data_IF_319887592520
#
_entry.id   IF_319887592520
#
_cell.length_a   1.000
_cell.length_b   1.000
_cell.length_c   1.000
_cell.angle_alpha   90.00
_cell.angle_beta   90.00
_cell.angle_gamma   90.00
#
_symmetry.space_group_name_H-M   'P 1'
#
loop_
_entity.id
_entity.type
_entity.pdbx_description
1 polymer ?
#
# COMPACT_ATOMS: atom_id res chain seq x y z
N UNK A 1 -20.05 -13.26 -1.49
CA UNK A 1 -20.89 -12.37 -2.02
C UNK A 1 -20.29 -11.48 -1.07
N UNK A 2 -19.30 -11.02 -0.01
CA UNK A 2 -18.89 -9.60 0.50
C UNK A 2 -17.41 -8.91 -0.38
N UNK A 3 -17.09 -9.39 -1.72
CA UNK A 3 -16.37 -8.80 -2.40
C UNK A 3 -17.31 -7.26 -3.12
N UNK A 4 -17.99 -8.24 -3.73
CA UNK A 4 -19.44 -7.11 -4.97
C UNK A 4 -19.70 -5.89 -3.61
N UNK A 5 -19.90 -6.18 -2.54
CA UNK A 5 -20.15 -5.41 -1.59
C UNK A 5 -19.99 -4.55 -1.23
N UNK A 6 -18.95 -4.17 -1.27
CA UNK A 6 -17.43 -3.73 -0.97
C UNK A 6 -16.70 -2.66 -1.71
N UNK A 7 -16.67 -3.09 -3.65
CA UNK A 7 -16.21 -2.63 -4.35
C UNK A 7 -15.99 -1.22 -4.64
N UNK A 8 -17.14 -0.08 -4.24
CA UNK A 8 -16.89 0.69 -4.14
C UNK A 8 -15.75 1.47 -3.46
N UNK A 9 -15.53 1.05 -2.16
CA UNK A 9 -14.54 1.38 -1.20
C UNK A 9 -13.61 1.14 -1.77
N UNK A 10 -12.88 -0.20 -2.19
CA UNK A 10 -11.92 -0.54 -3.23
C UNK A 10 -11.71 0.52 -4.35
N UNK A 11 -12.32 0.97 -4.96
CA UNK A 11 -12.04 1.88 -6.27
C UNK A 11 -12.11 3.04 -5.53
N UNK A 12 -12.80 3.44 -5.11
CA UNK A 12 -12.67 5.35 -4.68
C UNK A 12 -10.72 5.38 -3.45
N UNK A 13 -10.12 3.65 -3.22
CA UNK A 13 -9.54 4.04 -2.12
C UNK A 13 -7.98 3.89 -3.66
N UNK A 14 -8.06 3.20 -4.58
CA UNK A 14 -7.43 2.90 -5.24
C UNK A 14 -7.53 4.42 -6.22
N UNK A 15 -8.63 5.04 -6.77
CA UNK A 15 -8.31 6.65 -7.31
C UNK A 15 -7.93 7.28 -6.10
N UNK A 16 -8.19 7.15 -5.23
CA UNK A 16 -7.27 8.46 -3.88
C UNK A 16 -5.50 8.33 -4.24
N UNK A 17 -5.80 6.97 -4.17
CA UNK A 17 -4.08 6.57 -4.26
C UNK A 17 -3.47 6.92 -5.80
N UNK A 18 -4.20 6.68 -7.11
CA UNK A 18 -3.50 7.14 -8.41
C UNK A 18 -3.71 8.77 -8.72
N UNK A 19 -4.68 9.62 -7.93
CA UNK A 19 -4.56 10.95 -8.28
C UNK A 19 -3.67 11.48 -7.01
N UNK A 20 -3.61 11.39 -6.06
CA UNK A 20 -2.08 11.65 -5.12
C UNK A 20 -0.67 11.14 -5.70
N UNK A 21 -1.31 10.40 -6.31
CA UNK A 21 0.56 9.90 -6.92
C UNK A 21 0.81 10.97 -8.67
N UNK A 22 -0.29 11.09 -8.82
CA UNK A 22 0.16 11.59 -10.08
C UNK A 22 0.35 13.63 -10.38
N UNK A 23 -0.18 13.83 -8.70
CA UNK A 23 -0.01 15.49 -7.96
C UNK A 23 1.68 15.47 -7.91
N UNK A 24 2.40 16.79 -8.40
CA UNK A 24 3.43 17.30 -7.64
C UNK A 24 3.90 17.03 -6.24
N UNK A 25 4.65 16.40 -5.75
CA UNK A 25 4.97 16.03 -4.57
C UNK A 25 6.55 15.12 -4.47
N UNK A 26 6.71 14.85 -3.56
CA UNK A 26 8.11 14.62 -3.09
C UNK A 26 8.28 13.49 -3.39
N UNK A 27 9.12 12.88 -3.86
CA UNK A 27 8.94 11.15 -4.68
C UNK A 27 8.65 10.30 -3.21
N UNK A 28 7.98 9.30 -3.83
CA UNK A 28 7.74 8.02 -2.52
C UNK A 28 6.81 8.99 -1.44
N UNK A 29 6.40 10.20 -0.89
CA UNK A 29 5.47 10.03 0.14
C UNK A 29 3.75 9.65 -0.35
N UNK A 30 3.51 8.80 -0.45
CA UNK A 30 2.16 7.96 -1.27
C UNK A 30 1.32 7.65 -0.49
N UNK A 31 0.24 8.03 -0.57
CA UNK A 31 -0.83 7.27 0.32
C UNK A 31 -1.08 5.49 0.30
N UNK A 32 -0.23 4.74 -0.74
CA UNK A 32 -0.22 3.68 -1.18
C UNK A 32 -0.34 2.41 0.31
N UNK A 33 0.52 2.67 1.01
CA UNK A 33 0.62 2.37 2.37
C UNK A 33 -0.20 1.86 3.19
N UNK A 34 -0.77 3.77 3.50
CA UNK A 34 -1.47 4.03 4.81
C UNK A 34 -3.20 3.54 4.32
N UNK A 35 -3.22 3.10 2.48
CA UNK A 35 -4.77 2.78 2.45
C UNK A 35 -4.75 1.59 2.45
N UNK A 36 -3.96 0.94 2.05
CA UNK A 36 -3.46 -0.75 2.42
C UNK A 36 -3.69 -1.28 3.38
N UNK A 37 -3.25 -0.50 4.36
CA UNK A 37 -3.09 -1.01 5.72
C UNK A 37 -4.71 -1.50 6.61
N UNK A 38 -5.30 -0.21 6.36
CA UNK A 38 -7.08 -0.28 6.55
C UNK A 38 -8.11 -1.58 6.08
N UNK A 39 -7.88 -1.63 4.10
CA UNK A 39 -8.17 -2.40 3.84
C UNK A 39 -7.83 -4.29 3.98
N UNK A 40 -7.01 -4.20 4.11
CA UNK A 40 -6.53 -5.45 4.49
C UNK A 40 -6.37 -6.22 5.97
N UNK A 41 -6.98 -5.14 7.32
CA UNK A 41 -7.21 -5.28 8.54
C UNK A 41 -8.14 -6.04 8.19
N UNK A 42 -9.85 -4.87 7.35
CA UNK A 42 -10.77 -5.27 7.41
C UNK A 42 -11.56 -6.50 6.54
N UNK A 43 -10.83 -6.84 5.61
CA UNK A 43 -11.18 -7.91 4.33
C UNK A 43 -10.01 -8.51 4.20
N UNK A 44 -9.03 -8.55 4.85
CA UNK A 44 -8.02 -9.88 5.32
C UNK A 44 -6.73 -9.30 4.29
N UNK A 45 -6.05 -10.63 4.49
CA UNK A 45 -4.61 -10.48 3.82
C UNK A 45 -4.80 -10.46 2.50
N UNK A 46 -5.49 -11.87 1.70
CA UNK A 46 -5.46 -11.39 -0.02
C UNK A 46 -6.31 -10.35 -0.16
N UNK A 47 -6.90 -9.67 0.49
CA UNK A 47 -7.37 -8.35 -0.03
C UNK A 47 -6.46 -7.30 -0.09
N UNK A 48 -5.65 -6.92 1.16
CA UNK A 48 -4.40 -6.68 1.54
C UNK A 48 -3.60 -6.59 0.02
N UNK A 49 -3.83 -7.73 -0.20
CA UNK A 49 -2.59 -8.39 -0.98
C UNK A 49 -2.79 -8.05 -2.21
N UNK A 50 -4.15 -7.80 -3.03
CA UNK A 50 -4.79 -7.52 -4.48
C UNK A 50 -5.14 -6.09 -4.51
N UNK A 51 -5.30 -5.27 -3.13
CA UNK A 51 -5.25 -3.57 -3.77
C UNK A 51 -4.06 -3.22 -3.23
N UNK A 52 -3.22 -3.76 -3.01
CA UNK A 52 -1.89 -2.91 -2.64
C UNK A 52 -1.05 -3.54 -4.43
N UNK A 53 -0.95 -4.56 -4.68
CA UNK A 53 -0.53 -4.86 -5.70
C UNK A 53 -1.28 -4.40 -7.04
N UNK A 54 -2.78 -3.82 -7.09
CA UNK A 54 -3.23 -3.08 -7.90
C UNK A 54 -3.05 -2.12 -7.73
N UNK A 55 -2.63 -1.31 -6.71
CA UNK A 55 -2.45 0.14 -6.43
C UNK A 55 -1.21 0.71 -7.58
N UNK A 56 -0.12 -0.16 -7.20
CA UNK A 56 1.32 -0.47 -8.01
C UNK A 56 0.84 -0.33 -9.70
N UNK A 57 0.32 -1.97 -9.80
CA UNK A 57 -0.02 -1.90 -11.02
C UNK A 57 -0.89 -0.86 -11.97
N UNK A 58 -1.76 -0.22 -11.69
CA UNK A 58 -2.87 0.84 -11.90
C UNK A 58 -1.90 2.04 -12.19
N UNK A 59 -0.82 2.78 -11.62
CA UNK A 59 -0.02 4.38 -11.76
C UNK A 59 0.92 3.71 -12.98
N UNK A 60 1.34 2.62 -12.96
CA UNK A 60 2.01 2.40 -14.37
C UNK A 60 1.49 2.43 -15.44
N UNK A 61 0.91 1.53 -15.42
CA UNK A 61 -0.43 1.54 -16.94
C UNK A 61 -1.06 2.80 -17.18
N UNK A 62 -2.00 3.74 -15.70
CA UNK A 62 -1.86 5.38 -16.25
C UNK A 62 -1.25 6.43 -16.85
N UNK A 63 0.33 6.01 -16.16
CA UNK A 63 1.33 6.80 -16.62
C UNK A 63 2.11 6.29 -17.60
N UNK A 64 1.57 5.25 -18.76
CA UNK A 64 2.57 4.79 -19.49
C UNK A 64 4.06 3.98 -19.15
N UNK A 65 4.49 3.69 -17.90
CA UNK A 65 5.50 3.27 -17.39
C UNK A 65 6.27 1.90 -17.20
N UNK A 66 4.86 0.95 -17.65
CA UNK A 66 4.89 -0.55 -17.43
C UNK A 66 6.43 -0.79 -17.38
N UNK A 67 6.91 -1.49 -16.85
CA UNK A 67 8.42 -2.45 -16.78
C UNK A 67 8.80 -3.31 -16.10
N UNK A 68 9.64 -3.80 -15.60
CA UNK A 68 9.84 -4.72 -14.65
C UNK A 68 10.07 -4.64 -13.26
N UNK A 69 9.95 -3.42 -13.48
CA UNK A 69 9.58 -2.92 -12.10
C UNK A 69 8.02 -2.67 -11.79
N UNK A 70 7.05 -2.75 -12.72
CA UNK A 70 5.90 -2.82 -12.00
C UNK A 70 5.74 -4.38 -11.67
N UNK A 71 6.69 -5.36 -11.79
CA UNK A 71 5.83 -7.00 -11.31
C UNK A 71 6.63 -6.60 -10.28
N UNK A 72 8.38 -6.75 -10.09
CA UNK A 72 8.79 -6.47 -8.38
C UNK A 72 7.85 -5.80 -7.51
N UNK A 73 7.28 -4.64 -7.62
CA UNK A 73 6.94 -3.61 -6.95
C UNK A 73 5.65 -3.52 -6.41
N UNK A 74 4.81 -4.18 -7.25
CA UNK A 74 3.39 -4.71 -7.33
C UNK A 74 3.34 -6.12 -6.48
N UNK A 75 4.42 -7.01 -6.54
CA UNK A 75 4.27 -8.95 -5.58
C UNK A 75 4.97 -7.92 -4.26
N UNK A 76 5.72 -7.08 -3.84
CA UNK A 76 6.48 -6.77 -2.81
C UNK A 76 5.25 -6.10 -1.79
N UNK A 77 4.51 -4.87 -2.89
CA UNK A 77 3.54 -4.58 -1.73
C UNK A 77 2.51 -5.36 -1.87
N UNK A 78 2.32 -6.30 -2.71
CA UNK A 78 1.45 -7.36 -2.16
C UNK A 78 1.14 -8.11 -1.28
N UNK A 79 2.73 -8.54 -0.91
CA UNK A 79 3.12 -9.21 0.53
C UNK A 79 2.78 -8.35 1.27
N UNK A 80 3.56 -7.15 0.97
CA UNK A 80 3.20 -5.95 2.63
C UNK A 80 1.46 -5.76 3.22
N UNK A 81 0.56 -6.09 1.77
CA UNK A 81 -0.52 -6.04 2.02
C UNK A 81 -1.21 -7.02 2.79
N UNK A 82 -0.51 -7.92 2.19
CA UNK A 82 -0.99 -9.49 2.80
C UNK A 82 -0.71 -9.59 4.26
N UNK A 83 0.97 -9.18 4.42
CA UNK A 83 1.40 -9.01 6.16
C UNK A 83 0.33 -7.98 6.41
N UNK A 84 0.23 -6.97 6.32
CA UNK A 84 -0.92 -5.83 6.91
C UNK A 84 -2.15 -6.65 7.34
N UNK A 85 -2.96 -7.27 6.73
CA UNK A 85 -3.89 -7.97 6.66
C UNK A 85 -3.87 -9.41 8.28
N UNK A 86 -2.71 -9.87 8.27
CA UNK A 86 -2.00 -10.78 9.11
C UNK A 86 -2.09 -10.52 10.48
N UNK A 87 -1.21 -9.01 10.70
CA UNK A 87 -0.60 -8.60 11.65
C UNK A 87 -1.38 -7.72 12.68
N UNK A 88 -2.37 -6.43 11.63
CA UNK A 88 -3.65 -5.72 12.16
C UNK A 88 -5.06 -6.67 11.83
N UNK A 89 -5.20 -7.48 11.69
CA UNK A 89 -6.64 -8.44 11.88
C UNK A 89 -6.22 -8.63 13.72
N UNK A 90 -5.26 -8.89 13.86
CA UNK A 90 -5.06 -9.09 15.37
C UNK A 90 -5.47 -8.24 16.46
N UNK A 91 -5.71 -6.74 16.04
CA UNK A 91 -5.85 -5.75 17.17
C UNK A 91 -7.52 -5.59 16.70
N UNK A 92 -8.10 -5.87 18.45
CA UNK A 92 -9.71 -5.50 18.01
C UNK A 92 -10.13 -3.83 17.08
N UNK A 93 -8.72 -2.67 17.69
CA UNK A 93 -9.37 -1.58 17.35
C UNK A 93 -7.46 -1.26 17.20
N UNK A 94 -6.89 -0.56 15.89
CA UNK A 94 -6.12 -0.83 15.13
C UNK A 94 -6.12 0.85 15.20
N UNK A 95 -4.68 1.47 16.18
CA UNK A 95 -4.73 2.83 16.12
C UNK A 95 -3.77 3.73 15.64
N UNK A 96 -3.44 4.73 15.60
CA UNK A 96 -2.48 5.93 14.62
C UNK A 96 -0.96 4.46 14.68
N UNK A 97 -0.72 4.33 15.70
CA UNK A 97 0.30 4.04 16.13
C UNK A 97 0.61 2.51 15.97
N UNK A 98 -0.53 1.55 15.66
CA UNK A 98 -0.43 0.39 15.27
C UNK A 98 -0.06 0.48 13.49
N UNK A 99 -0.99 1.39 12.91
CA UNK A 99 -0.38 1.47 11.06
C UNK A 99 1.14 2.05 11.67
N UNK A 100 1.68 3.19 12.28
CA UNK A 100 3.20 3.57 11.97
C UNK A 100 3.85 2.42 12.28
N UNK A 101 3.88 1.93 13.45
CA UNK A 101 4.66 0.42 13.75
C UNK A 101 4.62 -0.36 12.56
N UNK A 102 3.82 -1.11 11.76
CA UNK A 102 3.71 -1.65 10.61
C UNK A 102 3.97 -1.25 9.51
N UNK A 103 3.69 0.17 9.43
CA UNK A 103 4.35 0.85 7.63
C UNK A 103 6.47 0.90 8.36
N UNK A 104 6.79 0.70 9.53
CA UNK A 104 8.13 0.96 9.57
C UNK A 104 9.15 -0.35 9.23
N UNK A 105 8.11 -1.47 9.13
CA UNK A 105 8.80 -2.89 8.92
C UNK A 105 8.38 -2.87 7.99
N UNK A 106 7.65 -2.38 7.06
CA UNK A 106 6.93 -2.64 5.99
C UNK A 106 7.76 -2.03 4.52
N UNK A 107 8.05 -0.39 5.49
CA UNK A 107 8.81 0.41 4.27
C UNK A 107 10.39 -0.51 4.33
N UNK A 108 10.61 -0.71 5.24
CA UNK A 108 12.13 -1.43 5.29
C UNK A 108 12.09 -2.75 4.37
N UNK A 109 11.34 -3.31 4.43
CA UNK A 109 10.80 -4.71 3.90
C UNK A 109 10.99 -4.44 2.43
N UNK A 110 9.85 -3.61 2.22
CA UNK A 110 9.38 -3.21 0.51
C UNK A 110 10.76 -2.76 -0.24
N UNK A 111 11.41 -1.52 0.72
CA UNK A 111 12.50 -1.34 0.13
C UNK A 111 14.13 -1.71 0.05
N UNK A 112 13.84 -2.93 0.94
CA UNK A 112 15.32 -4.00 0.70
C UNK A 112 15.13 -5.04 -0.34
N UNK A 113 13.35 -5.12 -0.67
CA UNK A 113 13.06 -6.30 -2.11
C UNK A 113 13.42 -5.43 -2.96
N UNK A 114 12.95 -4.44 -3.04
CA UNK A 114 12.65 -3.31 -4.52
C UNK A 114 14.35 -2.90 -4.96
N UNK A 115 15.23 -2.67 -4.16
CA UNK A 115 16.41 -2.41 -4.37
C UNK A 115 17.20 -3.47 -4.54
N UNK A 116 17.44 -4.58 -4.10
CA UNK A 116 17.81 -5.52 -4.66
C UNK A 116 17.49 -6.31 -6.03
N UNK A 117 16.08 -6.36 -6.20
CA UNK A 117 15.49 -6.45 -7.80
C UNK A 117 15.89 -5.61 -8.69
N UNK A 118 15.76 -4.43 -8.18
CA UNK A 118 16.33 -3.51 -9.31
C UNK A 118 17.47 -3.61 -9.49
N UNK A 119 18.72 -3.74 -8.68
CA UNK A 119 19.98 -4.08 -8.89
C UNK A 119 20.05 -5.44 -9.74
N UNK A 120 19.92 -6.14 -9.41
CA UNK A 120 20.04 -7.29 -10.22
C UNK A 120 19.40 -7.14 -11.59
N UNK A 121 18.49 -6.66 -11.92
CA UNK A 121 18.00 -6.01 -12.99
C UNK A 121 19.25 -5.08 -13.98
N UNK A 122 19.89 -4.37 -13.16
CA UNK A 122 21.21 -3.79 -13.63
C UNK A 122 22.07 -4.08 -13.32
N UNK A 123 21.86 -5.38 -13.05
CA UNK A 123 24.15 -6.36 -12.80
C UNK A 123 24.88 -5.30 -11.57
N UNK A 124 23.85 -4.39 -10.88
CA UNK A 124 24.36 -3.80 -9.85
C UNK A 124 24.37 -5.07 -8.44
N UNK A 125 25.76 -4.76 -7.69
CA UNK A 125 25.85 -5.25 -6.35
C UNK A 125 25.26 -5.26 -5.29
N UNK A 126 24.30 -6.32 -4.83
CA UNK A 126 23.57 -6.32 -3.52
C UNK A 126 23.71 -5.32 -2.55
N UNK A 127 25.47 -4.71 -2.32
CA UNK A 127 25.60 -3.90 -1.19
C UNK A 127 25.66 -2.74 -1.60
N UNK A 128 25.86 -2.20 -3.11
CA UNK A 128 25.78 -1.16 -3.98
C UNK A 128 24.36 -0.20 -4.08
N UNK A 129 23.65 -1.06 -4.06
CA UNK A 129 22.11 -1.11 -4.12
C UNK A 129 21.35 -1.14 -2.78
N UNK A 130 21.69 -1.75 -1.25
CA UNK A 130 21.26 -0.89 -0.63
C UNK A 130 21.80 -0.36 0.61
N UNK A 131 22.96 0.35 0.15
CA UNK A 131 23.75 1.53 0.84
C UNK A 131 23.41 3.02 -0.59
N UNK A 132 22.88 2.86 -1.33
CA UNK A 132 22.46 3.96 -2.72
C UNK A 132 21.26 3.92 -1.91
N UNK A 133 19.98 2.85 -1.38
CA UNK A 133 18.84 3.02 -0.68
C UNK A 133 18.76 3.75 -0.17
N UNK A 134 19.43 3.55 1.38
CA UNK A 134 19.30 4.63 2.28
C UNK A 134 18.59 5.93 2.50
N UNK A 135 19.76 6.69 1.79
CA UNK A 135 18.68 8.09 1.66
C UNK A 135 17.03 7.88 1.66
N UNK A 136 16.56 7.11 0.33
CA UNK A 136 15.51 7.02 -0.01
C UNK A 136 14.97 6.33 1.02
N UNK A 137 14.89 4.92 1.71
CA UNK A 137 14.49 4.54 2.73
C UNK A 137 14.00 5.59 3.77
N UNK A 138 15.35 6.13 4.17
CA UNK A 138 14.91 7.14 5.58
C UNK A 138 13.38 8.69 4.90
N UNK A 139 13.61 8.72 3.42
CA UNK A 139 12.55 9.59 3.19
C UNK A 139 11.45 9.17 3.11
N UNK A 140 11.31 7.56 2.61
CA UNK A 140 9.60 6.43 2.45
C UNK A 140 9.59 6.31 4.28
N UNK A 141 10.23 6.33 5.11
CA UNK A 141 9.70 6.10 6.26
C UNK A 141 9.69 7.43 7.04
N UNK A 142 9.70 8.61 6.92
CA UNK A 142 8.98 10.19 7.10
C UNK A 142 7.52 9.87 6.26
N UNK A 143 7.74 9.41 5.05
CA UNK A 143 6.35 9.81 4.70
C UNK A 143 5.63 8.41 5.16
N UNK A 144 5.35 7.27 5.06
CA UNK A 144 4.80 6.05 5.04
C UNK A 144 4.42 6.02 6.67
N UNK A 145 5.44 6.97 8.02
CA UNK A 145 5.04 6.75 9.26
C UNK A 145 3.86 8.01 9.49
N UNK A 146 4.19 9.02 8.75
CA UNK A 146 3.38 10.41 9.00
C UNK A 146 1.96 9.77 8.37
N UNK A 147 1.83 9.31 7.43
CA UNK A 147 0.52 9.23 6.89
C UNK A 147 0.25 7.80 6.75
N UNK A 148 0.63 6.89 7.97
CA UNK A 148 0.25 5.73 8.71
C UNK A 148 -0.39 6.35 9.67
N UNK A 149 0.25 7.65 10.43
CA UNK A 149 -0.24 7.59 12.29
C UNK A 149 -1.81 8.39 11.61
N UNK A 150 -1.94 9.06 10.93
CA UNK A 150 -2.72 10.30 10.78
C UNK A 150 -3.71 9.61 9.96
N UNK A 151 -3.42 9.64 8.71
CA UNK A 151 -4.63 9.20 7.23
C UNK A 151 -5.27 8.21 7.81
N UNK A 152 -4.51 6.72 7.83
CA UNK A 152 -4.55 5.50 7.95
C UNK A 152 -5.78 4.82 8.91
N UNK A 153 -5.87 5.76 10.24
CA UNK A 153 -7.08 5.84 11.12
C UNK A 153 -8.33 6.54 9.86
N UNK A 154 -8.11 7.62 9.39
CA UNK A 154 -9.43 8.16 8.50
C UNK A 154 -9.71 7.23 7.68
N UNK A 155 -9.23 7.11 6.51
CA UNK A 155 -9.30 5.69 5.78
C UNK A 155 -10.31 4.75 6.42
N UNK A 156 -9.68 3.90 7.92
CA UNK A 156 -10.65 2.96 8.15
C UNK A 156 -12.13 3.64 8.58
N UNK A 157 -12.08 4.82 9.66
CA UNK A 157 -13.59 5.47 9.75
C UNK A 157 -14.48 5.60 8.87
N UNK A 158 -13.64 6.13 7.74
CA UNK A 158 -14.71 7.14 6.72
C UNK A 158 -15.08 6.35 5.21
N UNK A 159 -13.85 5.75 5.04
CA UNK A 159 -13.92 4.74 3.77
C UNK A 159 -14.31 3.04 4.31
N UNK A 160 -13.25 2.89 4.84
CA UNK A 160 -13.40 0.72 4.68
C UNK A 160 -14.51 0.70 5.92
N UNK A 161 -14.81 1.10 6.99
CA UNK A 161 -16.33 0.82 7.66
C UNK A 161 -17.58 2.04 7.92
N UNK A 162 -17.15 2.43 6.58
CA UNK A 162 -18.57 3.02 6.31
C UNK A 162 -19.52 2.72 5.71
N UNK A 163 -20.59 2.15 5.74
CA UNK A 163 -21.62 1.33 5.46
C UNK A 163 -22.63 1.68 4.76
N UNK A 164 -22.41 3.38 4.68
CA UNK A 164 -23.07 3.86 3.14
C UNK A 164 -22.28 3.83 1.87
N UNK A 165 -21.11 3.11 1.92
CA UNK A 165 -20.56 3.13 0.99
C UNK A 165 -20.58 1.45 0.26
N UNK A 166 -21.19 0.41 0.96
CA UNK A 166 -21.80 -0.66 0.72
C UNK A 166 -22.80 -0.58 -0.45
N UNK A 167 -22.58 -1.55 -1.87
CA UNK A 167 -23.42 -1.61 -2.85
C UNK A 167 -24.50 -2.66 -1.76
N UNK A 168 -25.91 -2.12 -2.31
CA UNK A 168 -26.88 -3.08 -1.72
C UNK A 168 -27.36 -4.01 -2.79
N UNK A 169 -26.56 -5.15 -2.98
CA UNK A 169 -26.89 -6.64 -3.53
C UNK A 169 -28.13 -7.02 -3.35
N UNK A 170 -29.53 -6.43 -2.86
CA UNK A 170 -30.27 -7.05 -2.43
C UNK A 170 -31.31 -7.06 -3.76
N UNK A 171 -30.69 -6.27 -4.89
CA UNK A 171 -31.64 -6.22 -5.83
C UNK A 171 -31.15 -7.62 -6.77
N UNK A 172 -31.40 -8.74 -5.90
CA UNK A 172 -31.43 -9.85 -7.08
C UNK A 172 -32.38 -11.21 -6.36
#
# INVERSE_FOLDING_TARGET
MSGFKNSVKYILALLFCVFFRILPRPPNIEPVMSASMPFAKEFGGYAGFAFAAFSMITLDFVSGRVGYWTIYTALAYGVVGYMAGAWLSRKKEAKGMDYAKFAFFATIFYDAVTAAAFGMQFGQSLQVTLIGQIPFTLYHLLGNLTLAYFVSPLIRKWIVTNPKLELDVSLR
#
